data_IF_774918097068
#
_entry.id   IF_774918097068
#
_cell.length_a   1.000
_cell.length_b   1.000
_cell.length_c   1.000
_cell.angle_alpha   90.00
_cell.angle_beta   90.00
_cell.angle_gamma   90.00
#
_symmetry.space_group_name_H-M   'P 1'
#
loop_
_entity.id
_entity.type
_entity.pdbx_description
1 polymer ?
#
# COMPACT_ATOMS: atom_id res chain seq x y z
N UNK A 1 24.21 32.01 -2.08
CA UNK A 1 23.28 31.87 -0.90
C UNK A 1 22.13 31.56 -1.85
N UNK A 2 22.10 30.36 -1.82
CA UNK A 2 21.13 29.73 -2.19
C UNK A 2 19.84 29.31 -1.50
N UNK A 3 18.52 30.53 -1.27
CA UNK A 3 17.34 30.07 -0.80
C UNK A 3 16.86 28.86 -1.21
N UNK A 4 16.96 27.55 -0.97
CA UNK A 4 16.12 26.57 -1.46
C UNK A 4 15.02 26.83 -0.78
N UNK A 5 13.35 27.18 -1.18
CA UNK A 5 12.12 27.03 -1.42
C UNK A 5 12.29 25.75 -0.71
N UNK A 6 11.55 25.82 0.46
CA UNK A 6 10.95 24.99 1.45
C UNK A 6 9.48 24.55 0.91
N UNK A 7 9.46 23.69 0.03
CA UNK A 7 7.96 23.38 -0.86
C UNK A 7 7.40 22.64 0.43
N UNK A 8 6.10 23.03 0.83
CA UNK A 8 5.41 22.93 1.75
C UNK A 8 4.71 21.51 1.12
N UNK A 9 4.38 20.35 2.17
CA UNK A 9 3.16 20.01 2.72
C UNK A 9 2.86 19.23 1.75
N UNK A 10 2.71 17.94 0.19
CA UNK A 10 2.01 17.29 0.06
C UNK A 10 2.74 15.73 0.23
N UNK A 11 1.80 15.21 0.99
CA UNK A 11 2.30 13.52 0.59
C UNK A 11 1.92 12.99 -0.60
N UNK A 12 3.11 13.20 -1.69
CA UNK A 12 3.02 12.86 -3.33
C UNK A 12 3.24 11.45 -2.72
N UNK A 13 2.03 10.54 -3.21
CA UNK A 13 2.41 8.98 -2.92
C UNK A 13 3.66 8.59 -4.68
N UNK A 14 5.19 8.99 -4.66
CA UNK A 14 5.57 9.27 -5.56
C UNK A 14 6.18 8.16 -5.98
N UNK A 15 6.02 6.99 -5.36
CA UNK A 15 6.52 5.38 -5.58
C UNK A 15 5.92 4.19 -4.14
N UNK A 16 5.56 3.26 -5.16
CA UNK A 16 4.93 2.52 -4.12
C UNK A 16 6.40 1.81 -3.53
N UNK A 17 5.50 1.18 -2.34
CA UNK A 17 6.79 0.98 -1.19
C UNK A 17 7.05 -0.73 -1.79
N UNK A 18 5.74 -1.54 -1.93
CA UNK A 18 5.64 -2.75 -2.35
C UNK A 18 4.73 -2.65 -3.73
N UNK A 19 4.89 -3.77 -4.76
CA UNK A 19 4.42 -4.06 -5.92
C UNK A 19 3.72 -5.72 -5.72
N UNK A 20 2.75 -6.14 -6.07
CA UNK A 20 2.53 -7.54 -5.48
C UNK A 20 1.88 -7.80 -6.75
N UNK A 21 2.40 -9.22 -7.58
CA UNK A 21 1.62 -10.00 -9.04
C UNK A 21 0.25 -10.18 -8.07
N UNK A 22 -0.65 -9.84 -9.20
CA UNK A 22 -2.17 -9.67 -8.93
C UNK A 22 -2.85 -11.01 -9.72
N UNK A 23 -2.01 -11.70 -10.51
CA UNK A 23 -2.83 -12.97 -11.10
C UNK A 23 -2.92 -14.27 -10.30
N UNK A 24 -2.73 -14.17 -8.97
CA UNK A 24 -3.52 -15.44 -8.18
C UNK A 24 -3.63 -14.18 -6.84
N UNK A 25 -4.40 -13.41 -6.63
CA UNK A 25 -4.70 -12.37 -5.58
C UNK A 25 -6.11 -12.45 -5.53
N UNK A 26 -6.56 -12.68 -4.11
CA UNK A 26 -7.65 -12.31 -4.32
C UNK A 26 -8.08 -10.61 -3.83
N UNK A 27 -8.80 -9.55 -5.11
CA UNK A 27 -8.82 -8.49 -3.58
C UNK A 27 -9.44 -7.99 -2.75
N UNK A 28 -10.06 -9.12 -2.38
CA UNK A 28 -11.38 -8.31 -1.16
C UNK A 28 -10.29 -9.33 0.26
N UNK A 29 -9.46 -9.77 -0.03
CA UNK A 29 -8.79 -10.61 1.14
C UNK A 29 -7.11 -9.60 0.65
N UNK A 30 -6.93 -8.89 -0.42
CA UNK A 30 -5.47 -8.15 -0.51
C UNK A 30 -6.10 -6.73 0.53
N UNK A 31 -7.47 -6.22 0.48
CA UNK A 31 -7.97 -5.03 0.53
C UNK A 31 -7.90 -4.66 2.50
N UNK A 32 -8.86 -6.30 3.38
CA UNK A 32 -8.25 -6.44 4.05
C UNK A 32 -7.39 -6.73 5.08
N UNK A 33 -6.29 -7.10 4.49
CA UNK A 33 -4.79 -7.02 4.93
C UNK A 33 -4.12 -5.64 4.74
N UNK A 34 -4.88 -4.87 4.25
CA UNK A 34 -3.98 -3.72 3.65
C UNK A 34 -4.97 -3.03 4.85
N UNK A 35 -6.26 -3.29 5.03
CA UNK A 35 -6.49 -2.01 6.38
C UNK A 35 -6.18 -3.03 7.55
N UNK A 36 -5.89 -3.87 7.62
CA UNK A 36 -5.51 -4.28 8.54
C UNK A 36 -3.65 -4.13 9.22
N UNK A 37 -3.18 -3.89 8.03
CA UNK A 37 -1.74 -3.58 8.51
C UNK A 37 -1.63 -1.89 8.18
N UNK A 38 -2.21 -0.93 7.77
CA UNK A 38 -2.41 -0.08 7.40
C UNK A 38 -3.54 0.85 7.44
N UNK A 39 -4.37 -0.02 8.45
CA UNK A 39 -5.95 0.71 8.54
C UNK A 39 -5.83 2.16 9.33
N UNK A 40 -7.50 2.13 9.24
CA UNK A 40 -7.68 4.17 9.12
C UNK A 40 -6.49 4.71 10.01
N UNK A 41 -6.50 5.94 9.89
CA UNK A 41 -5.96 6.53 11.69
C UNK A 41 -6.68 6.73 12.35
N UNK A 42 -6.15 7.78 13.67
CA UNK A 42 -7.24 7.83 14.83
C UNK A 42 -7.61 8.56 14.27
N UNK A 43 -7.84 9.26 12.82
CA UNK A 43 -8.64 10.40 12.13
C UNK A 43 -10.10 9.66 11.40
N UNK A 44 -9.96 8.29 11.39
CA UNK A 44 -10.43 7.66 9.70
C UNK A 44 -10.44 7.87 8.71
N UNK A 45 -9.14 8.43 8.58
CA UNK A 45 -8.63 8.41 6.70
C UNK A 45 -7.38 7.35 7.00
N UNK A 46 -8.03 6.50 5.08
CA UNK A 46 -7.03 5.88 4.97
C UNK A 46 -5.97 6.07 4.32
N UNK A 47 -4.73 5.18 5.54
CA UNK A 47 -3.01 5.60 5.54
C UNK A 47 -2.45 4.82 4.52
N UNK A 48 -3.62 4.58 3.40
CA UNK A 48 -2.49 4.21 2.14
C UNK A 48 -3.36 4.02 0.96
N UNK A 49 -3.35 4.00 -0.26
CA UNK A 49 -3.82 4.02 -1.61
C UNK A 49 -3.04 2.56 -2.27
N UNK A 50 -4.15 2.22 -2.81
CA UNK A 50 -3.91 0.95 -3.81
C UNK A 50 -3.66 1.34 -5.42
N UNK A 51 -2.76 0.97 -6.45
CA UNK A 51 -3.26 0.65 -7.56
C UNK A 51 -2.72 -0.25 -7.95
N UNK A 52 -3.92 -0.79 -8.78
CA UNK A 52 -4.01 -2.02 -9.56
C UNK A 52 -3.48 -1.40 -11.09
N UNK A 53 -2.03 -2.03 -11.59
CA UNK A 53 -1.42 -1.47 -12.85
C UNK A 53 -0.78 -2.61 -13.37
N UNK A 54 -0.95 -3.23 -15.02
CA UNK A 54 -0.27 -4.31 -15.50
C UNK A 54 -0.04 -5.50 -14.61
N UNK A 55 -1.56 -5.77 -14.30
CA UNK A 55 -1.67 -7.10 -13.31
C UNK A 55 -1.06 -7.27 -12.26
N UNK A 56 -0.49 -6.29 -11.85
CA UNK A 56 0.04 -5.64 -10.01
C UNK A 56 -0.77 -4.73 -9.26
N UNK A 57 -0.83 -5.24 -7.76
CA UNK A 57 -1.09 -4.07 -7.43
C UNK A 57 -0.25 -3.12 -6.89
N UNK A 58 0.21 -2.10 -6.65
CA UNK A 58 1.54 -1.12 -6.19
C UNK A 58 0.29 -0.43 -4.96
N UNK A 59 1.11 -1.10 -3.73
CA UNK A 59 0.85 -0.31 -2.39
C UNK A 59 1.73 0.87 -2.34
N UNK A 60 1.01 1.94 -1.97
CA UNK A 60 1.25 3.54 -1.36
C UNK A 60 0.92 3.55 -0.22
N UNK A 61 1.66 3.08 0.92
CA UNK A 61 1.12 3.18 2.46
C UNK A 61 1.77 4.57 2.81
N UNK A 62 0.94 5.30 3.87
CA UNK A 62 1.62 6.67 4.69
C UNK A 62 2.63 6.77 5.06
N UNK A 63 3.07 7.73 4.89
CA UNK A 63 4.85 8.27 5.37
C UNK A 63 5.27 7.69 7.04
N UNK A 64 3.87 7.13 7.87
CA UNK A 64 4.16 6.64 8.89
C UNK A 64 4.31 5.12 8.86
N UNK A 65 4.23 4.42 7.71
CA UNK A 65 3.74 2.93 7.61
C UNK A 65 3.87 2.74 6.31
N UNK A 66 5.36 3.34 6.04
CA UNK A 66 6.18 3.26 4.76
C UNK A 66 6.98 2.20 4.52
N UNK A 67 7.69 1.55 6.36
CA UNK A 67 8.29 0.51 6.36
C UNK A 67 7.99 -0.19 6.93
N UNK A 68 6.14 -0.82 6.90
CA UNK A 68 5.32 -2.05 7.49
C UNK A 68 5.06 -2.86 5.79
N UNK A 69 5.61 -3.11 4.78
CA UNK A 69 4.99 -3.67 4.15
C UNK A 69 4.94 -4.91 4.02
N UNK A 70 3.81 -5.66 3.60
CA UNK A 70 3.11 -7.13 3.33
C UNK A 70 4.38 -8.15 3.59
N UNK A 71 4.23 -9.09 4.55
CA UNK A 71 5.07 -10.07 4.18
C UNK A 71 4.71 -11.37 3.07
N UNK A 72 5.70 -12.39 2.94
CA UNK A 72 5.32 -13.05 1.85
C UNK A 72 4.47 -13.98 2.43
N UNK A 73 4.07 -14.34 3.78
CA UNK A 73 3.19 -14.93 4.10
C UNK A 73 2.12 -14.45 4.07
N UNK A 74 1.54 -13.14 4.37
CA UNK A 74 0.37 -12.66 4.44
C UNK A 74 -0.04 -12.69 2.95
N UNK A 75 0.88 -12.30 1.87
CA UNK A 75 0.73 -12.06 0.45
C UNK A 75 0.05 -13.56 0.24
N UNK A 76 0.43 -14.53 0.65
CA UNK A 76 -0.14 -15.83 0.32
C UNK A 76 -1.35 -16.41 0.49
N UNK A 77 -1.53 -15.68 2.25
CA UNK A 77 -2.82 -16.18 2.65
C UNK A 77 -4.16 -15.18 1.77
N UNK A 78 -3.56 -14.02 1.00
CA UNK A 78 -4.88 -13.09 -0.45
C UNK A 78 -4.50 -14.29 -1.49
N UNK A 79 -4.20 -15.19 -1.38
CA UNK A 79 -4.35 -16.66 -2.98
C UNK A 79 -5.13 -17.02 -2.82
N UNK A 80 -6.49 -16.58 -3.98
CA UNK A 80 -7.34 -17.71 -4.70
C UNK A 80 -7.17 -18.94 -4.19
N UNK A 81 -7.16 -19.92 -3.87
CA UNK A 81 -6.91 -21.12 -3.31
C UNK A 81 -8.09 -22.01 -4.57
N UNK A 82 -7.44 -22.26 -5.52
CA UNK A 82 -8.12 -22.89 -6.75
C UNK A 82 -8.49 -24.42 -5.92
N UNK A 83 -9.58 -24.67 -5.93
CA UNK A 83 -9.72 -25.96 -5.10
C UNK A 83 -10.38 -26.75 -6.90
#
# INVERSE_FOLDING_TARGET
MLKILQMSSSAYWTEPSQTIPGHSLDPHKLMNQLEKRYGPSAEGQDNFRVELRRNSYNIYPSQTAKEHKLSQEEIRACEVRRI
#
